data_IF_413605374208
#
_entry.id   IF_413605374208
#
_cell.length_a   1.000
_cell.length_b   1.000
_cell.length_c   1.000
_cell.angle_alpha   90.00
_cell.angle_beta   90.00
_cell.angle_gamma   90.00
#
_symmetry.space_group_name_H-M   'P 1'
#
loop_
_entity.id
_entity.type
_entity.pdbx_description
1 polymer ?
#
# COMPACT_ATOMS: atom_id res chain seq x y z
N UNK A 1 -11.58 -15.84 41.95
CA UNK A 1 -12.05 -14.48 41.13
C UNK A 1 -11.33 -14.34 39.81
N UNK A 2 -12.37 -14.64 38.88
CA UNK A 2 -11.70 -14.54 37.38
C UNK A 2 -11.88 -13.67 37.33
N UNK A 3 -10.88 -12.77 36.79
CA UNK A 3 -10.26 -11.50 36.52
C UNK A 3 -11.13 -10.95 35.23
N UNK A 4 -11.54 -10.10 35.15
CA UNK A 4 -12.09 -9.55 33.89
C UNK A 4 -11.55 -8.59 32.86
N UNK A 5 -10.76 -7.98 33.58
CA UNK A 5 -10.08 -7.01 33.13
C UNK A 5 -8.84 -7.63 32.08
N UNK A 6 -7.98 -8.42 32.69
CA UNK A 6 -7.32 -9.49 31.88
C UNK A 6 -7.89 -9.25 30.29
N UNK A 7 -9.06 -9.80 30.04
CA UNK A 7 -9.72 -10.37 29.14
C UNK A 7 -10.06 -9.10 28.26
N UNK A 8 -10.15 -7.68 29.09
CA UNK A 8 -10.61 -6.22 28.35
C UNK A 8 -9.56 -5.91 27.90
N UNK A 9 -8.22 -6.39 28.23
CA UNK A 9 -7.00 -5.46 28.25
C UNK A 9 -6.39 -6.19 26.29
N UNK A 10 -6.48 -7.67 26.83
CA UNK A 10 -6.12 -8.28 25.44
C UNK A 10 -7.13 -7.74 24.10
N UNK A 11 -8.43 -7.68 24.25
CA UNK A 11 -9.20 -7.26 22.92
C UNK A 11 -9.17 -5.95 22.48
N UNK A 12 -8.15 -4.95 23.53
CA UNK A 12 -7.87 -3.65 23.18
C UNK A 12 -6.74 -3.31 22.19
N UNK A 13 -5.71 -4.27 22.42
CA UNK A 13 -4.36 -4.99 21.38
C UNK A 13 -4.87 -5.01 20.33
N UNK A 14 -5.51 -5.66 19.92
CA UNK A 14 -6.13 -6.72 18.61
C UNK A 14 -6.75 -5.71 17.46
N UNK A 15 -7.34 -4.12 18.38
CA UNK A 15 -8.02 -3.22 17.52
C UNK A 15 -6.79 -2.80 16.76
N UNK A 16 -5.15 -2.52 17.20
CA UNK A 16 -4.13 -1.45 17.25
C UNK A 16 -4.22 -1.95 15.48
N UNK A 17 -3.74 -3.04 15.58
CA UNK A 17 -3.34 -4.22 14.48
C UNK A 17 -3.68 -3.63 12.60
N UNK A 18 -5.54 -3.36 13.04
CA UNK A 18 -5.88 -3.41 12.03
C UNK A 18 -5.82 -2.08 11.87
N UNK A 19 -5.51 -0.88 12.25
CA UNK A 19 -5.23 0.39 12.17
C UNK A 19 -3.83 0.59 11.14
N UNK A 20 -2.69 -0.04 11.84
CA UNK A 20 -1.81 -0.11 11.16
C UNK A 20 -2.14 -0.67 9.47
N UNK A 21 -2.29 -1.75 9.20
CA UNK A 21 -2.75 -2.05 7.93
C UNK A 21 -3.46 -1.41 7.11
N UNK A 22 -4.75 -0.88 7.84
CA UNK A 22 -5.19 0.14 7.12
C UNK A 22 -4.61 1.67 6.26
N UNK A 23 -3.75 1.97 7.54
CA UNK A 23 -2.73 3.46 7.54
C UNK A 23 -1.59 2.96 5.89
N UNK A 24 -1.23 1.96 6.17
CA UNK A 24 0.09 1.64 4.92
C UNK A 24 -0.44 1.60 3.67
N UNK A 25 -2.02 0.82 3.70
CA UNK A 25 -3.07 0.88 2.41
C UNK A 25 -3.35 2.11 1.88
N UNK A 26 -3.51 3.09 2.28
CA UNK A 26 -3.69 4.88 2.46
C UNK A 26 -2.43 5.68 1.73
N UNK A 27 -1.67 5.07 2.35
CA UNK A 27 -0.29 5.90 2.14
C UNK A 27 0.38 4.94 0.72
N UNK A 28 0.22 3.67 0.53
CA UNK A 28 0.43 3.05 -0.69
C UNK A 28 -0.31 3.36 -1.90
N UNK A 29 -1.54 3.91 -1.72
CA UNK A 29 -2.65 4.55 -2.92
C UNK A 29 -2.23 6.38 -3.60
N UNK A 30 -1.66 6.87 -2.32
CA UNK A 30 -0.98 8.06 -2.53
C UNK A 30 0.01 8.29 -3.19
N UNK A 31 1.13 7.60 -3.15
CA UNK A 31 1.87 6.89 -3.52
C UNK A 31 1.95 6.67 -4.51
N UNK A 32 1.11 5.68 -5.12
CA UNK A 32 0.96 5.25 -6.76
C UNK A 32 0.15 6.11 -7.28
N UNK A 33 -0.45 6.83 -6.78
CA UNK A 33 -1.52 7.81 -8.12
C UNK A 33 -0.59 9.58 -8.11
N UNK A 34 1.15 9.71 -7.22
CA UNK A 34 1.32 10.98 -7.45
C UNK A 34 2.16 10.01 -8.54
N UNK A 35 3.11 9.02 -7.93
CA UNK A 35 3.79 8.02 -9.64
C UNK A 35 3.23 8.66 -10.99
N UNK A 36 1.79 7.84 -10.62
CA UNK A 36 0.86 7.98 -12.21
C UNK A 36 0.73 9.44 -12.75
N UNK A 37 0.66 10.54 -11.86
CA UNK A 37 0.55 11.51 -12.58
C UNK A 37 1.52 12.70 -12.78
N UNK A 38 2.85 11.96 -12.25
CA UNK A 38 4.17 12.52 -12.73
C UNK A 38 5.04 11.45 -13.81
N UNK A 39 3.99 10.55 -14.23
CA UNK A 39 5.00 9.61 -15.38
C UNK A 39 5.03 10.19 -16.46
N UNK A 40 6.38 10.09 -16.94
CA UNK A 40 7.00 10.47 -18.58
C UNK A 40 6.39 9.39 -19.10
N UNK A 41 6.51 8.30 -19.22
CA UNK A 41 6.16 7.12 -20.01
C UNK A 41 5.28 5.77 -19.14
N UNK A 42 4.40 5.45 -19.40
CA UNK A 42 3.42 4.60 -18.83
C UNK A 42 2.93 3.22 -19.68
N UNK A 43 3.76 2.23 -19.22
CA UNK A 43 3.49 0.90 -19.62
C UNK A 43 2.62 -0.08 -18.73
N UNK A 44 1.49 0.17 -19.33
CA UNK A 44 0.53 -1.76 -19.05
C UNK A 44 0.89 -2.65 -18.89
N UNK A 45 1.10 -3.83 -17.95
CA UNK A 45 1.17 -4.89 -18.10
C UNK A 45 0.11 -6.01 -17.11
N UNK A 46 -0.91 -6.35 -17.67
CA UNK A 46 -1.43 -7.19 -17.22
C UNK A 46 -2.00 -6.47 -15.53
N UNK A 47 -1.21 -7.14 -14.44
CA UNK A 47 -1.87 -6.81 -13.05
C UNK A 47 -0.59 -5.51 -12.55
N UNK A 48 0.32 -4.78 -13.32
CA UNK A 48 0.95 -4.11 -13.06
C UNK A 48 1.40 -2.70 -13.98
N UNK A 49 1.58 -1.72 -13.02
CA UNK A 49 1.53 -0.28 -14.10
C UNK A 49 3.38 -0.36 -13.69
N UNK A 50 4.53 -0.22 -14.93
CA UNK A 50 5.42 0.22 -14.69
C UNK A 50 5.68 1.76 -15.67
N UNK A 51 6.07 2.68 -14.63
CA UNK A 51 6.63 3.76 -14.68
C UNK A 51 7.62 4.29 -15.28
N UNK A 52 8.13 4.96 -16.43
CA UNK A 52 9.72 5.07 -16.66
C UNK A 52 9.69 6.54 -16.89
N UNK A 53 10.22 7.34 -15.97
CA UNK A 53 10.97 8.77 -16.48
C UNK A 53 12.40 9.14 -17.12
N UNK A 54 12.18 9.99 -17.57
CA UNK A 54 13.20 10.72 -18.78
C UNK A 54 14.36 10.62 -17.53
N UNK A 55 14.42 11.03 -16.08
CA UNK A 55 15.80 10.60 -15.53
C UNK A 55 16.41 9.48 -15.61
N UNK A 56 15.77 8.22 -16.17
CA UNK A 56 15.82 6.90 -15.96
C UNK A 56 15.76 6.23 -15.05
N UNK A 57 15.03 6.84 -13.74
CA UNK A 57 14.26 5.90 -13.11
C UNK A 57 12.82 5.45 -13.00
N UNK A 58 12.68 3.95 -12.62
CA UNK A 58 11.55 3.36 -13.08
C UNK A 58 10.83 2.74 -11.62
N UNK A 59 9.25 3.20 -11.85
CA UNK A 59 8.50 2.63 -10.87
C UNK A 59 7.53 1.21 -11.57
N UNK A 60 7.25 0.91 -10.70
CA UNK A 60 6.49 -0.18 -10.53
C UNK A 60 4.90 -1.02 -10.08
N UNK A 61 4.05 -0.39 -10.14
CA UNK A 61 2.78 -0.57 -8.99
C UNK A 61 2.21 -1.97 -9.42
N UNK A 62 1.94 -2.53 -8.18
CA UNK A 62 1.24 -3.86 -8.76
C UNK A 62 -0.17 -3.68 -7.96
N UNK A 63 -1.23 -3.74 -8.53
CA UNK A 63 -2.88 -4.13 -7.85
C UNK A 63 -3.09 -5.40 -7.71
N UNK A 64 -3.75 -5.86 -7.04
CA UNK A 64 -4.71 -7.11 -6.20
C UNK A 64 -5.78 -7.06 -7.13
N UNK A 65 -6.45 -8.45 -6.90
CA UNK A 65 -7.65 -9.36 -7.55
C UNK A 65 -8.68 -8.30 -7.30
N UNK A 66 -8.76 -7.39 -6.61
CA UNK A 66 -9.66 -6.26 -6.21
C UNK A 66 -9.70 -4.82 -7.04
N UNK A 67 -8.11 -4.39 -7.44
CA UNK A 67 -7.81 -3.40 -8.20
C UNK A 67 -7.51 -2.29 -7.36
N UNK A 68 -6.39 -2.58 -6.02
CA UNK A 68 -6.46 -1.90 -4.75
C UNK A 68 -4.75 -1.82 -5.26
N UNK A 69 -3.96 -0.84 -4.98
CA UNK A 69 -2.52 -0.65 -4.84
C UNK A 69 -1.85 -1.88 -3.92
N UNK A 70 -1.62 -3.05 -4.49
CA UNK A 70 -1.04 -4.42 -3.26
C UNK A 70 0.76 -4.11 -3.04
N UNK A 71 1.45 -2.83 -4.18
CA UNK A 71 2.29 -3.15 -3.79
C UNK A 71 3.48 -1.89 -4.83
N UNK A 72 3.83 -1.47 -3.99
CA UNK A 72 4.61 0.15 -5.05
C UNK A 72 5.88 -0.55 -4.76
N UNK A 73 6.92 -0.41 -5.78
CA UNK A 73 8.42 -0.98 -6.21
C UNK A 73 8.63 0.71 -6.91
N UNK A 74 10.10 1.21 -6.28
CA UNK A 74 10.76 1.85 -6.97
C UNK A 74 12.37 1.51 -6.97
N UNK A 75 12.71 1.81 -8.28
CA UNK A 75 14.38 1.04 -8.26
C UNK A 75 15.12 2.59 -8.33
N UNK A 76 16.16 2.40 -7.01
CA UNK A 76 16.88 3.75 -7.52
C UNK A 76 18.15 3.31 -7.60
#
# INVERSE_FOLDING_TARGET
>A
MKNPIQKTLLILLFSISLIACRNEAETAEEKAEDLIENADDMKVKEDKIKIENEDGSEAKIKYDENGDVEKVKTDN
#
